data_IF_060148765001
#
_entry.id   IF_060148765001
#
_cell.length_a   1.000
_cell.length_b   1.000
_cell.length_c   1.000
_cell.angle_alpha   90.00
_cell.angle_beta   90.00
_cell.angle_gamma   90.00
#
_symmetry.space_group_name_H-M   'P 1'
#
loop_
_entity.id
_entity.type
_entity.pdbx_description
1 polymer ?
#
# COMPACT_ATOMS: atom_id res chain seq x y z
N UNK A 1 18.88 17.06 11.80
CA UNK A 1 19.29 17.72 10.52
C UNK A 1 19.53 16.25 9.88
N UNK A 2 20.69 15.24 9.70
CA UNK A 2 20.97 13.91 9.02
C UNK A 2 19.89 13.12 8.67
N UNK A 3 19.22 12.90 9.88
CA UNK A 3 17.29 12.14 9.31
C UNK A 3 16.99 12.52 8.31
N UNK A 4 16.53 13.91 7.83
CA UNK A 4 15.60 14.22 7.15
C UNK A 4 16.31 14.26 5.87
N UNK A 5 17.52 14.37 5.95
CA UNK A 5 18.89 14.35 4.70
C UNK A 5 18.65 13.03 4.07
N UNK A 6 19.13 11.97 4.63
CA UNK A 6 19.27 10.78 4.65
C UNK A 6 17.37 9.93 3.90
N UNK A 7 16.70 10.29 4.57
CA UNK A 7 15.60 10.57 4.26
C UNK A 7 14.79 10.81 2.83
N UNK A 8 15.23 11.99 2.14
CA UNK A 8 15.58 12.71 1.34
C UNK A 8 16.28 12.14 0.06
N UNK A 9 17.36 11.66 0.65
CA UNK A 9 17.93 11.19 -0.50
C UNK A 9 17.63 9.88 -0.94
N UNK A 10 16.95 9.22 0.14
CA UNK A 10 16.56 7.67 -0.21
C UNK A 10 15.03 8.16 -0.94
N UNK A 11 14.05 9.13 -0.62
CA UNK A 11 13.20 9.47 -1.50
C UNK A 11 13.35 9.78 -3.01
N UNK A 12 14.29 10.51 -3.62
CA UNK A 12 14.65 10.79 -4.75
C UNK A 12 14.73 9.79 -5.63
N UNK A 13 15.49 8.51 -5.06
CA UNK A 13 15.97 7.27 -5.44
C UNK A 13 14.64 6.38 -5.59
N UNK A 14 13.45 6.32 -4.63
CA UNK A 14 12.14 5.36 -4.50
C UNK A 14 10.99 5.83 -5.12
N UNK A 15 11.00 7.22 -4.36
CA UNK A 15 9.46 7.80 -4.89
C UNK A 15 8.55 7.95 -6.04
N UNK A 16 9.28 7.28 -7.28
CA UNK A 16 8.71 6.98 -8.63
C UNK A 16 7.89 5.51 -8.00
N UNK A 17 8.41 4.54 -7.44
CA UNK A 17 7.68 3.55 -6.77
C UNK A 17 6.77 3.73 -5.88
N UNK A 18 6.82 4.78 -5.41
CA UNK A 18 5.70 5.09 -4.44
C UNK A 18 3.89 5.30 -4.68
N UNK A 19 3.55 4.76 -3.87
CA UNK A 19 1.78 4.42 -4.23
C UNK A 19 1.20 5.42 -3.19
N UNK A 20 0.64 6.92 -3.77
CA UNK A 20 -0.11 7.69 -2.79
C UNK A 20 -1.39 6.53 -1.99
N UNK A 21 -1.45 7.16 -0.92
CA UNK A 21 -2.74 6.57 0.10
C UNK A 21 -3.67 7.73 0.46
N UNK A 22 -4.40 7.71 0.39
CA UNK A 22 -5.52 8.79 0.97
C UNK A 22 -7.06 7.87 1.32
N UNK A 23 -6.63 7.99 2.41
CA UNK A 23 -7.82 7.26 3.31
C UNK A 23 -8.97 8.46 3.45
N UNK A 24 -8.80 9.46 3.91
CA UNK A 24 -9.73 10.24 3.90
C UNK A 24 -10.83 10.92 2.87
N UNK A 25 -10.26 10.84 1.37
CA UNK A 25 -11.27 11.77 0.53
C UNK A 25 -11.68 10.00 -0.78
N UNK A 26 -12.91 9.41 0.54
CA UNK A 26 -13.60 7.98 -0.33
C UNK A 26 -14.86 8.13 0.54
N UNK A 27 -15.39 9.18 -0.59
CA UNK A 27 -16.79 9.32 -0.37
C UNK A 27 -17.64 8.12 -0.49
N UNK A 28 -18.98 7.51 -0.36
CA UNK A 28 -19.49 5.95 -0.69
C UNK A 28 -19.62 6.20 -2.37
N UNK A 29 -20.03 7.31 -2.78
CA UNK A 29 -20.18 7.83 -4.41
C UNK A 29 -19.11 7.51 -5.34
N UNK A 30 -18.06 7.25 -4.30
CA UNK A 30 -16.70 7.41 -4.96
C UNK A 30 -15.96 6.33 -4.75
N UNK A 31 -16.11 5.31 -4.01
CA UNK A 31 -15.71 4.33 -3.18
C UNK A 31 -15.24 3.43 -4.14
N UNK A 32 -15.90 2.68 -4.85
CA UNK A 32 -15.68 2.55 -6.40
C UNK A 32 -14.35 2.60 -7.28
N UNK A 33 -14.07 4.05 -7.43
CA UNK A 33 -13.32 4.50 -7.87
C UNK A 33 -11.90 4.55 -7.27
N UNK A 34 -12.44 4.79 -6.36
CA UNK A 34 -11.03 5.32 -5.60
C UNK A 34 -10.77 3.41 -4.87
N UNK A 35 -10.92 2.46 -4.57
CA UNK A 35 -10.63 1.23 -4.71
C UNK A 35 -10.09 0.46 -5.96
N UNK A 36 -10.58 1.52 -7.48
CA UNK A 36 -9.87 1.08 -8.38
C UNK A 36 -8.89 1.43 -8.59
N UNK A 37 -8.65 2.52 -8.10
CA UNK A 37 -7.10 3.72 -8.59
C UNK A 37 -6.23 3.24 -7.10
N UNK A 38 -6.64 2.72 -6.34
CA UNK A 38 -5.80 1.90 -5.04
C UNK A 38 -4.97 0.43 -5.31
N UNK A 39 -5.95 -0.33 -6.11
CA UNK A 39 -5.40 -1.23 -6.32
C UNK A 39 -4.78 -1.63 -7.83
N UNK A 40 -5.32 -0.60 -8.84
CA UNK A 40 -4.44 -0.15 -10.03
C UNK A 40 -3.29 0.35 -9.62
N UNK A 41 -2.83 1.37 -8.80
CA UNK A 41 -1.33 1.62 -8.50
C UNK A 41 -0.41 0.91 -7.91
N UNK A 42 -1.23 0.11 -6.72
CA UNK A 42 -0.61 -1.36 -6.41
C UNK A 42 -0.48 -2.25 -6.70
N UNK A 43 -0.76 -2.64 -7.49
CA UNK A 43 -0.40 -3.52 -9.00
C UNK A 43 0.75 -3.29 -9.72
N UNK A 44 0.91 -2.18 -10.53
CA UNK A 44 1.62 -1.12 -11.06
C UNK A 44 2.85 -1.30 -10.22
N UNK A 45 2.73 -1.15 -8.52
CA UNK A 45 4.13 -0.95 -8.18
C UNK A 45 4.48 -2.22 -7.92
N UNK A 46 3.66 -3.58 -7.88
CA UNK A 46 4.07 -4.91 -7.80
C UNK A 46 4.66 -5.76 -8.86
N UNK A 47 4.16 -5.02 -9.88
CA UNK A 47 4.71 -5.58 -11.39
C UNK A 47 5.88 -4.74 -11.48
N UNK A 48 6.65 -3.82 -11.24
CA UNK A 48 7.83 -3.45 -11.51
C UNK A 48 8.96 -4.26 -10.26
N UNK A 49 8.49 -4.45 -9.62
CA UNK A 49 9.01 -5.45 -8.68
C UNK A 49 9.29 -6.90 -8.86
N UNK A 50 8.69 -7.47 -10.05
CA UNK A 50 8.45 -8.63 -10.55
C UNK A 50 7.12 -9.32 -10.10
N UNK A 51 6.09 -9.13 -9.35
CA UNK A 51 5.43 -9.96 -8.61
C UNK A 51 3.72 -9.83 -10.11
N UNK A 52 2.97 -10.11 -10.71
CA UNK A 52 2.17 -9.78 -11.88
C UNK A 52 1.13 -10.54 -11.10
N UNK A 53 -0.23 -9.82 -10.20
CA UNK A 53 -1.28 -10.06 -9.71
C UNK A 53 -2.36 -10.10 -10.53
N UNK A 54 -3.15 -10.91 -10.92
CA UNK A 54 -4.51 -10.95 -11.57
C UNK A 54 -5.39 -10.58 -11.37
N UNK A 55 -5.96 -9.79 -11.85
CA UNK A 55 -7.28 -8.49 -10.92
C UNK A 55 -8.75 -9.03 -12.11
N UNK A 56 -9.41 -9.00 -11.20
CA UNK A 56 -11.05 -9.05 -11.59
C UNK A 56 -12.00 -7.45 -11.20
N UNK A 57 -12.84 -7.31 -11.81
CA UNK A 57 -13.50 -5.80 -11.47
C UNK A 57 -13.87 -5.85 -10.37
N UNK A 58 -13.58 -4.59 -9.75
CA UNK A 58 -14.27 -4.04 -8.68
C UNK A 58 -16.13 -4.04 -8.79
N UNK A 59 -16.57 -4.30 -7.86
CA UNK A 59 -18.20 -4.68 -7.72
C UNK A 59 -18.82 -4.60 -6.01
N UNK A 60 -19.87 -3.91 -6.49
CA UNK A 60 -20.99 -3.38 -5.07
C UNK A 60 -21.62 -5.07 -5.36
N UNK A 61 -21.84 -5.59 -3.92
CA UNK A 61 -22.51 -6.95 -3.56
C UNK A 61 -22.74 -6.11 -2.32
N UNK A 62 -24.20 -5.62 -1.74
CA UNK A 62 -24.78 -5.31 -0.78
C UNK A 62 -24.39 -4.32 -0.09
N UNK A 63 -23.70 -3.90 0.76
CA UNK A 63 -22.95 -3.30 1.38
C UNK A 63 -21.59 -3.12 1.28
N UNK A 64 -21.24 -3.82 0.34
CA UNK A 64 -19.82 -4.34 0.49
C UNK A 64 -18.83 -4.13 -0.82
N UNK A 65 -18.06 -3.17 -1.48
CA UNK A 65 -16.99 -3.36 -2.34
C UNK A 65 -15.92 -4.29 -2.56
N UNK A 66 -16.15 -5.20 -3.57
CA UNK A 66 -15.39 -6.76 -3.52
C UNK A 66 -14.68 -6.53 -4.82
N UNK A 67 -13.14 -6.59 -5.14
CA UNK A 67 -12.12 -7.14 -5.83
C UNK A 67 -11.76 -8.27 -5.79
N UNK A 68 -11.55 -9.10 -7.02
CA UNK A 68 -10.78 -10.37 -7.25
C UNK A 68 -9.75 -10.29 -7.52
N UNK A 69 -8.53 -10.93 -6.70
CA UNK A 69 -7.26 -10.51 -6.36
C UNK A 69 -6.85 -11.65 -6.80
N UNK A 70 -6.09 -12.70 -7.58
CA UNK A 70 -5.51 -13.66 -7.90
C UNK A 70 -7.10 -15.26 -8.04
N UNK A 71 -7.65 -14.65 -8.53
CA UNK A 71 -9.04 -15.36 -8.18
C UNK A 71 -9.70 -15.68 -6.89
N UNK A 72 -9.21 -15.03 -5.65
CA UNK A 72 -9.92 -14.99 -4.75
C UNK A 72 -10.59 -13.28 -4.57
N UNK A 73 -12.01 -13.85 -4.53
CA UNK A 73 -12.88 -12.58 -3.84
C UNK A 73 -12.34 -11.64 -2.61
N UNK A 74 -11.99 -10.50 -2.61
CA UNK A 74 -12.06 -9.50 -1.22
C UNK A 74 -12.60 -8.78 -1.11
N UNK A 75 -13.41 -8.71 0.46
CA UNK A 75 -14.04 -7.61 0.27
C UNK A 75 -13.05 -6.62 0.56
N UNK A 76 -12.94 -5.46 -0.15
CA UNK A 76 -11.68 -4.27 -0.17
C UNK A 76 -12.74 -3.36 0.54
N UNK A 77 -13.85 -3.03 0.62
CA UNK A 77 -14.59 -2.15 1.67
C UNK A 77 -15.92 -2.36 1.95
N UNK A 78 -16.39 -2.21 3.49
CA UNK A 78 -17.29 -2.19 3.86
C UNK A 78 -18.25 -0.72 3.67
N UNK A 79 -19.06 -0.01 3.31
CA UNK A 79 -19.77 0.63 2.62
C UNK A 79 -20.62 1.29 4.20
N UNK A 80 -20.34 0.85 4.82
CA UNK A 80 -21.57 1.04 6.49
C UNK A 80 -20.73 1.43 7.19
N UNK A 81 -20.18 1.17 7.63
CA UNK A 81 -19.37 0.54 8.84
C UNK A 81 -17.76 1.04 8.09
N UNK A 82 -17.23 0.88 7.43
CA UNK A 82 -15.32 0.96 6.78
C UNK A 82 -14.87 2.31 6.56
N UNK A 83 -14.04 2.26 7.19
CA UNK A 83 -13.37 3.85 6.97
C UNK A 83 -12.59 3.15 5.87
N UNK A 84 -12.37 4.44 4.62
CA UNK A 84 -11.12 3.82 3.53
C UNK A 84 -10.00 3.39 3.90
N UNK A 85 -9.38 3.84 5.45
CA UNK A 85 -8.00 3.53 6.06
C UNK A 85 -7.99 2.24 5.66
N UNK A 86 -9.20 1.66 6.35
CA UNK A 86 -9.28 -0.15 6.55
C UNK A 86 -8.70 -0.58 5.27
N UNK A 87 -9.50 -0.19 4.08
CA UNK A 87 -9.29 -0.92 2.82
C UNK A 87 -8.04 -0.64 2.29
N UNK A 88 -7.30 0.16 2.48
CA UNK A 88 -5.87 -0.27 2.49
C UNK A 88 -5.30 -0.98 3.21
N UNK A 89 -5.24 -0.99 4.67
CA UNK A 89 -4.57 -2.44 5.02
C UNK A 89 -5.11 -4.07 4.40
N UNK A 90 -6.59 -4.09 4.14
CA UNK A 90 -6.75 -5.17 3.98
C UNK A 90 -6.60 -4.94 2.42
N UNK A 91 -6.67 -4.34 1.19
CA UNK A 91 -6.08 -4.48 0.49
C UNK A 91 -4.09 -4.94 -0.30
N UNK A 92 -3.46 -4.16 0.40
CA UNK A 92 -2.16 -4.03 0.80
C UNK A 92 -2.06 -5.76 1.38
N UNK A 93 -2.35 -6.19 2.64
CA UNK A 93 -2.29 -7.24 3.23
C UNK A 93 -2.50 -8.55 2.39
N UNK A 94 -3.46 -8.36 1.58
CA UNK A 94 -3.85 -9.48 0.67
C UNK A 94 -2.64 -9.93 -0.19
N UNK A 95 -2.83 -8.56 -1.14
CA UNK A 95 -1.35 -8.51 -2.10
C UNK A 95 0.05 -8.97 -0.86
N UNK A 96 0.37 -8.72 -0.45
CA UNK A 96 1.49 -8.98 0.41
C UNK A 96 1.75 -10.48 0.78
N UNK A 97 0.17 -11.13 1.50
CA UNK A 97 0.53 -12.27 0.84
C UNK A 97 0.38 -13.31 0.13
N UNK A 98 -0.11 -12.60 -1.43
CA UNK A 98 0.36 -13.33 -2.26
C UNK A 98 1.75 -13.09 -3.17
N UNK A 99 2.32 -11.83 -3.04
CA UNK A 99 3.48 -11.88 -3.40
C UNK A 99 4.83 -12.75 -2.12
N UNK A 100 4.51 -12.98 -1.33
CA UNK A 100 4.71 -14.20 0.01
C UNK A 100 4.49 -15.66 -0.78
N UNK A 101 3.89 -15.96 -0.92
CA UNK A 101 2.96 -17.62 -1.80
C UNK A 101 4.13 -17.61 -3.15
N UNK A 102 4.31 -16.38 -3.54
CA UNK A 102 5.00 -16.66 -4.71
C UNK A 102 6.95 -16.68 -4.63
N UNK A 103 6.99 -16.49 -3.10
CA UNK A 103 8.08 -16.38 -2.77
C UNK A 103 8.89 -14.98 -3.23
N UNK A 104 8.47 -14.20 -3.30
CA UNK A 104 9.10 -12.36 -3.33
C UNK A 104 9.64 -12.46 -2.26
N UNK A 105 10.83 -11.81 -1.70
CA UNK A 105 11.08 -11.01 -0.99
C UNK A 105 10.78 -9.35 -0.78
N UNK A 106 10.19 -8.73 -1.71
CA UNK A 106 9.43 -7.14 -1.35
C UNK A 106 8.29 -7.43 -0.82
N UNK A 107 8.02 -6.47 0.22
CA UNK A 107 6.96 -6.54 0.71
C UNK A 107 6.35 -5.05 1.30
N UNK A 108 5.22 -4.80 1.59
CA UNK A 108 4.67 -3.59 1.54
C UNK A 108 5.37 -3.02 2.73
N UNK A 109 5.34 -1.12 2.88
CA UNK A 109 6.14 -0.73 3.97
C UNK A 109 5.11 0.31 3.27
N UNK A 110 4.27 1.16 4.42
CA UNK A 110 3.89 2.54 4.14
C UNK A 110 3.38 3.41 5.78
N UNK A 111 3.71 4.71 5.16
CA UNK A 111 2.95 5.56 6.71
C UNK A 111 1.72 6.19 6.25
N UNK A 112 1.01 7.07 7.39
CA UNK A 112 0.06 7.87 7.31
C UNK A 112 0.89 9.14 8.21
N UNK A 113 0.29 10.35 7.51
CA UNK A 113 0.95 11.41 8.60
C UNK A 113 0.08 11.92 9.63
N UNK A 114 -1.18 10.98 10.03
CA UNK A 114 -2.08 11.51 10.97
C UNK A 114 -2.97 12.37 10.53
N UNK A 115 -2.61 12.81 9.27
CA UNK A 115 -3.75 13.28 8.14
C UNK A 115 -3.86 12.03 7.51
N UNK A 116 -4.50 11.24 7.02
CA UNK A 116 -4.77 9.89 6.06
C UNK A 116 -4.45 9.97 5.02
N UNK A 117 -3.39 11.02 4.47
CA UNK A 117 -2.30 10.89 3.70
C UNK A 117 -1.19 10.24 3.68
N UNK A 118 -0.85 9.43 2.89
CA UNK A 118 0.57 8.63 3.32
C UNK A 118 1.10 7.69 1.85
N UNK A 119 1.79 6.99 1.58
CA UNK A 119 2.33 6.29 1.18
C UNK A 119 2.76 5.27 1.24
N UNK A 120 2.48 4.01 0.38
CA UNK A 120 3.18 2.82 0.02
C UNK A 120 4.27 2.12 -0.80
N UNK A 121 5.09 1.22 -0.15
CA UNK A 121 6.06 1.21 -0.99
C UNK A 121 6.52 -0.42 -0.93
N UNK A 122 6.39 -1.28 -2.17
CA UNK A 122 6.71 -2.73 -2.69
C UNK A 122 8.01 -2.63 -3.07
N UNK A 123 8.79 -2.78 -1.69
CA UNK A 123 10.36 -3.01 -1.41
C UNK A 123 10.60 -4.10 -0.81
N UNK A 124 11.80 -4.43 -1.37
CA UNK A 124 12.72 -5.33 -0.15
C UNK A 124 13.53 -4.61 0.70
N UNK A 125 13.63 -5.18 2.08
CA UNK A 125 14.18 -4.65 3.57
C UNK A 125 15.11 -4.36 2.98
N UNK A 126 16.40 -4.30 1.97
CA UNK A 126 17.74 -3.81 1.47
C UNK A 126 17.26 -2.62 1.04
N UNK A 127 16.54 -2.08 -0.21
CA UNK A 127 15.89 -1.06 -0.41
C UNK A 127 15.22 0.16 0.43
N UNK A 128 15.11 -0.37 1.71
CA UNK A 128 14.46 0.41 2.89
C UNK A 128 15.82 0.44 3.38
N UNK A 129 16.73 0.69 3.17
CA UNK A 129 18.54 1.27 3.76
C UNK A 129 18.87 2.21 2.65
N UNK A 130 18.92 3.25 3.76
CA UNK A 130 20.20 4.42 2.89
C UNK A 130 21.17 3.99 2.67
N UNK A 131 21.74 5.11 1.79
CA UNK A 131 22.36 4.43 1.46
C UNK A 131 24.09 4.71 2.16
N UNK A 132 23.73 5.25 3.77
CA UNK A 132 24.29 5.36 4.79
C UNK A 132 24.53 4.24 5.84
N UNK A 133 23.82 3.16 5.31
CA UNK A 133 23.32 1.79 6.09
C UNK A 133 22.48 2.11 7.25
N UNK A 134 21.49 3.05 7.05
CA UNK A 134 20.50 3.25 8.78
C UNK A 134 19.61 2.82 7.33
N UNK A 135 18.29 2.08 8.33
CA UNK A 135 16.80 1.85 7.85
C UNK A 135 16.06 3.07 8.29
N UNK A 136 15.61 3.31 6.62
CA UNK A 136 14.71 4.50 6.76
C UNK A 136 13.21 4.26 8.04
N UNK A 137 13.25 3.42 8.16
CA UNK A 137 11.90 3.30 9.13
C UNK A 137 12.42 3.46 10.62
N UNK A 138 13.82 3.54 10.51
CA UNK A 138 14.24 3.69 12.02
C UNK A 138 14.93 5.64 12.37
N UNK A 139 14.38 6.00 10.91
CA UNK A 139 14.89 7.52 11.06
C UNK A 139 13.32 8.39 11.70
N UNK A 140 14.03 9.22 12.60
CA UNK A 140 12.88 10.10 13.48
C UNK A 140 12.80 11.31 12.42
N UNK A 141 11.95 11.16 11.34
CA UNK A 141 11.71 12.12 10.64
C UNK A 141 9.89 12.81 10.31
N UNK A 142 9.23 11.99 11.94
CA UNK A 142 8.10 12.30 12.30
C UNK A 142 7.28 11.51 11.77
N UNK A 143 7.47 10.55 10.59
CA UNK A 143 6.56 9.60 10.21
C UNK A 143 6.62 8.10 10.99
N UNK A 144 5.79 7.33 10.55
CA UNK A 144 5.59 5.64 11.86
C UNK A 144 5.29 5.34 10.49
N UNK A 145 6.36 3.79 9.81
CA UNK A 145 6.32 3.04 9.25
C UNK A 145 5.05 1.90 9.87
N UNK A 146 4.27 1.14 9.19
CA UNK A 146 3.93 0.44 9.18
C UNK A 146 3.95 -0.82 8.08
N UNK A 147 3.63 -1.90 8.26
CA UNK A 147 3.57 -2.99 7.44
C UNK A 147 2.12 -3.49 7.50
N UNK A 148 1.79 -4.05 6.43
CA UNK A 148 0.17 -4.82 6.68
C UNK A 148 0.23 -6.30 7.80
N UNK A 149 -0.84 -6.09 8.67
CA UNK A 149 -0.78 -7.79 8.92
C UNK A 149 -2.42 -8.21 8.63
N UNK A 150 -1.96 -9.83 8.65
CA UNK A 150 -3.03 -10.43 7.77
C UNK A 150 -4.38 -9.84 9.35
N UNK A 151 -5.43 -9.63 9.73
CA UNK A 151 -6.69 -9.91 10.94
C UNK A 151 -6.07 -11.46 10.86
#
# INVERSE_FOLDING_TARGET
MRAHQFFGEWGETLWHRGVYLDGDFAPEDQAEQWVEELVSKALTAMADAGVEVSRGPVRVVGDHLIVELDGVDLVARDLRDGHASLSIEVILSRLDAIAADRGSAARWHFWYTGDPVGAGFFVTEQEMVTTAGVDVCELDVGVKWYRPQMP
#
